data_IF_998365596118
#
_entry.id   IF_998365596118
#
_cell.length_a   1.000
_cell.length_b   1.000
_cell.length_c   1.000
_cell.angle_alpha   90.00
_cell.angle_beta   90.00
_cell.angle_gamma   90.00
#
_symmetry.space_group_name_H-M   'P 1'
#
loop_
_entity.id
_entity.type
_entity.pdbx_description
1 polymer ?
#
# COMPACT_ATOMS: atom_id res chain seq x y z
N UNK A 1 -5.44 1.69 -4.17
CA UNK A 1 -6.50 2.35 -3.55
C UNK A 1 -5.72 3.97 -3.39
N UNK A 2 -4.73 3.94 -3.20
CA UNK A 2 -3.64 5.33 -2.71
C UNK A 2 -3.62 4.91 -1.48
N UNK A 3 -2.63 6.14 -0.85
CA UNK A 3 -2.40 6.29 0.67
C UNK A 3 -3.09 7.56 0.73
N UNK A 4 -3.45 7.41 2.78
CA UNK A 4 -4.04 8.26 3.35
C UNK A 4 -2.96 9.44 4.08
N UNK A 5 -1.74 8.75 3.47
CA UNK A 5 -0.40 9.81 4.12
C UNK A 5 -0.31 10.68 3.11
N UNK A 6 -0.68 10.25 1.83
CA UNK A 6 -0.68 11.51 0.51
C UNK A 6 -1.50 12.75 0.59
N UNK A 7 -2.97 12.15 1.47
CA UNK A 7 -3.64 13.17 1.43
C UNK A 7 -3.15 14.05 2.34
N UNK A 8 -3.32 13.48 3.60
CA UNK A 8 -2.29 14.41 4.66
C UNK A 8 -1.23 15.22 3.89
N UNK A 9 -0.31 14.75 3.14
CA UNK A 9 0.44 15.49 2.85
C UNK A 9 0.45 16.52 1.71
N UNK A 10 -0.44 16.15 0.74
CA UNK A 10 -1.35 17.38 -0.06
C UNK A 10 -2.12 18.20 0.86
N UNK A 11 -2.83 18.14 1.70
CA UNK A 11 -3.27 18.93 2.54
C UNK A 11 -2.04 20.49 3.50
N UNK A 12 -0.56 19.34 3.24
CA UNK A 12 0.30 20.60 4.61
C UNK A 12 0.89 20.96 3.01
N UNK A 13 0.87 22.07 2.66
CA UNK A 13 1.68 22.93 1.73
C UNK A 13 3.33 22.90 2.06
N UNK A 14 3.87 22.81 3.07
CA UNK A 14 5.27 22.66 3.19
C UNK A 14 5.70 21.16 3.10
N UNK A 15 4.99 20.15 3.23
CA UNK A 15 5.05 18.99 2.90
C UNK A 15 4.60 18.40 1.12
N UNK A 16 4.01 19.15 0.46
CA UNK A 16 3.64 19.02 -0.57
C UNK A 16 4.82 19.54 -1.62
N UNK A 17 5.33 20.91 -0.97
CA UNK A 17 6.44 20.94 -1.70
C UNK A 17 7.44 20.28 -1.61
N UNK A 18 7.90 19.57 -0.83
CA UNK A 18 9.10 18.86 0.09
C UNK A 18 9.06 17.41 -1.03
N UNK A 19 8.07 17.09 -0.86
CA UNK A 19 7.50 15.73 -1.47
C UNK A 19 7.07 15.43 -2.97
N UNK A 20 6.67 17.21 -3.47
CA UNK A 20 6.63 17.28 -4.81
C UNK A 20 5.78 16.58 -5.57
N UNK A 21 5.41 16.50 -7.40
CA UNK A 21 4.17 16.72 -7.47
C UNK A 21 3.40 14.83 -7.30
N UNK A 22 4.45 14.18 -7.46
CA UNK A 22 3.94 12.60 -6.78
C UNK A 22 3.05 12.39 -5.84
N UNK A 23 2.97 13.43 -4.69
CA UNK A 23 1.72 13.69 -4.10
C UNK A 23 0.24 13.20 -4.33
N UNK A 24 -0.03 13.73 -5.55
CA UNK A 24 -1.30 13.78 -6.14
C UNK A 24 -1.91 13.01 -6.99
N UNK A 25 -1.05 12.24 -7.23
CA UNK A 25 -0.73 11.02 -7.79
C UNK A 25 -1.48 9.45 -7.08
N UNK A 26 -0.83 9.87 -5.65
CA UNK A 26 -0.85 8.84 -4.75
C UNK A 26 -2.20 8.71 -3.88
N UNK A 27 -3.00 9.91 -3.79
CA UNK A 27 -4.20 10.19 -3.01
C UNK A 27 -5.56 9.00 -2.67
N UNK A 28 -5.49 9.11 -1.72
CA UNK A 28 -6.76 8.19 -1.64
C UNK A 28 -7.92 8.70 -1.67
N UNK A 29 -7.85 9.55 -1.87
CA UNK A 29 -9.74 10.41 -2.21
C UNK A 29 -10.25 9.88 -3.20
N UNK A 30 -11.76 10.20 -3.40
CA UNK A 30 -12.50 9.44 -3.76
C UNK A 30 -12.22 10.01 -5.47
N UNK A 31 -11.89 10.34 -5.76
CA UNK A 31 -11.79 11.65 -7.18
C UNK A 31 -10.34 11.59 -8.05
N UNK A 32 -9.11 10.67 -7.01
CA UNK A 32 -8.13 10.81 -7.03
C UNK A 32 -7.79 10.05 -8.46
N UNK A 33 -6.33 10.25 -9.33
CA UNK A 33 -6.27 9.07 -10.36
C UNK A 33 -5.98 7.92 -9.99
N UNK A 34 -5.39 7.60 -8.71
CA UNK A 34 -5.16 5.91 -8.58
C UNK A 34 -6.65 5.36 -8.58
N UNK A 35 -7.81 6.15 -8.26
CA UNK A 35 -9.50 5.63 -8.08
C UNK A 35 -9.99 5.74 -9.57
N UNK A 36 -9.21 6.29 -10.32
CA UNK A 36 -9.93 6.30 -11.55
C UNK A 36 -9.42 5.40 -12.77
N UNK A 37 -8.53 4.59 -11.90
CA UNK A 37 -7.98 3.08 -12.54
C UNK A 37 -9.00 1.69 -12.30
N UNK A 38 -9.00 0.84 -13.59
CA UNK A 38 -10.22 0.29 -13.66
C UNK A 38 -9.29 -1.27 -12.44
N UNK A 39 -9.97 -2.18 -13.05
CA UNK A 39 -9.01 -3.67 -12.28
C UNK A 39 -8.20 -4.18 -13.15
N UNK A 40 -7.49 -5.34 -12.34
CA UNK A 40 -6.48 -5.90 -12.83
C UNK A 40 -6.53 -6.73 -14.20
N UNK A 41 -6.48 -7.28 -15.10
CA UNK A 41 -6.41 -8.20 -15.88
C UNK A 41 -5.53 -9.42 -15.90
N UNK A 42 -4.53 -9.60 -15.25
CA UNK A 42 -3.38 -10.48 -15.20
C UNK A 42 -3.20 -11.47 -13.82
N UNK A 43 -2.65 -11.82 -13.46
CA UNK A 43 -2.15 -12.86 -12.73
C UNK A 43 -1.57 -11.77 -11.19
N UNK A 44 -2.19 -11.32 -10.55
CA UNK A 44 -1.90 -10.27 -9.50
C UNK A 44 -2.08 -10.99 -8.03
N UNK A 45 -0.95 -11.21 -7.69
CA UNK A 45 -0.34 -11.21 -6.20
C UNK A 45 -0.08 -10.38 -5.44
N UNK A 46 -0.93 -9.87 -3.73
CA UNK A 46 -0.46 -8.44 -3.52
C UNK A 46 -0.33 -9.08 -1.92
N UNK A 47 1.30 -8.51 -1.31
CA UNK A 47 1.81 -8.98 -0.26
C UNK A 47 1.64 -7.14 0.50
N UNK A 48 1.39 -6.85 1.65
CA UNK A 48 0.73 -6.39 2.40
C UNK A 48 1.30 -6.49 3.85
N UNK A 49 1.80 -5.67 4.65
CA UNK A 49 2.52 -5.04 5.34
C UNK A 49 1.63 -4.95 6.46
N UNK A 50 1.25 -4.98 7.67
CA UNK A 50 0.22 -4.92 8.61
C UNK A 50 1.09 -4.28 10.10
N UNK A 51 2.15 -3.72 10.23
CA UNK A 51 3.22 -3.31 11.13
C UNK A 51 3.18 -1.79 11.17
N UNK A 52 2.91 -0.92 12.21
CA UNK A 52 3.41 0.64 11.92
C UNK A 52 4.35 0.50 13.29
N UNK A 53 5.28 1.33 13.69
CA UNK A 53 6.13 1.55 14.30
C UNK A 53 5.63 3.45 14.99
N UNK A 54 5.17 4.04 13.79
CA UNK A 54 5.10 5.69 14.36
C UNK A 54 3.68 5.80 14.33
N UNK A 55 3.48 6.61 15.82
CA UNK A 55 2.20 6.68 16.09
C UNK A 55 1.24 7.70 14.95
N UNK A 56 2.05 8.39 14.57
CA UNK A 56 1.15 9.71 13.37
C UNK A 56 1.04 8.88 12.39
N UNK A 57 1.43 8.10 11.56
CA UNK A 57 1.02 7.06 10.75
C UNK A 57 -0.92 6.42 11.06
N UNK A 58 -0.75 5.90 12.50
CA UNK A 58 -1.74 5.03 12.96
C UNK A 58 -2.93 5.78 13.15
N UNK A 59 -2.58 7.08 13.05
CA UNK A 59 -3.50 8.48 13.49
C UNK A 59 -4.16 8.81 11.98
N UNK A 60 -3.34 8.74 10.70
CA UNK A 60 -3.82 9.22 9.86
C UNK A 60 -4.43 8.01 9.17
N UNK A 61 -3.46 6.89 8.96
CA UNK A 61 -4.05 5.66 8.22
C UNK A 61 -5.57 4.82 8.68
N UNK A 62 -6.38 4.72 8.78
CA UNK A 62 -7.64 4.00 9.37
C UNK A 62 -6.96 2.51 9.25
N UNK A 63 -7.56 1.15 10.33
CA UNK A 63 -7.11 0.27 10.49
C UNK A 63 -5.96 -0.30 10.38
N UNK A 64 -5.55 -1.62 9.68
CA UNK A 64 -4.68 -2.52 9.62
C UNK A 64 -3.48 -1.34 8.23
N UNK A 65 -1.92 -1.38 8.47
CA UNK A 65 -1.25 -0.73 8.12
C UNK A 65 0.51 -0.65 8.64
N UNK A 66 0.94 -0.51 7.03
CA UNK A 66 2.28 -0.46 7.42
C UNK A 66 3.55 0.86 7.56
N UNK A 67 2.75 1.80 8.31
CA UNK A 67 3.07 3.17 8.37
C UNK A 67 2.90 4.05 6.86
N UNK A 68 2.09 3.47 5.79
CA UNK A 68 2.83 4.13 3.78
C UNK A 68 1.09 4.11 4.16
N UNK A 69 0.63 2.84 3.99
CA UNK A 69 -0.92 2.38 3.25
C UNK A 69 -1.55 1.43 3.85
N UNK A 70 -2.77 1.44 3.86
CA UNK A 70 -3.67 0.06 4.83
C UNK A 70 -4.10 -0.78 3.70
N UNK A 71 -4.00 -1.82 4.69
CA UNK A 71 -4.00 -3.33 3.79
C UNK A 71 -5.16 -3.04 3.30
N UNK A 72 -6.12 -2.58 3.53
CA UNK A 72 -7.41 -1.71 2.68
C UNK A 72 -7.08 -1.30 1.39
N UNK A 73 -6.15 -0.78 1.37
CA UNK A 73 -6.07 0.57 0.35
C UNK A 73 -5.14 -0.35 -0.70
N UNK A 74 -4.34 -1.70 -0.23
CA UNK A 74 -3.31 -2.36 -0.47
C UNK A 74 -4.23 -3.10 -2.06
N UNK A 75 -5.42 -3.19 -1.95
CA UNK A 75 -6.23 -4.43 -2.53
C UNK A 75 -6.75 -3.63 -3.72
N UNK A 76 -7.00 -4.00 -4.89
CA UNK A 76 -7.29 -3.71 -6.47
C UNK A 76 -8.41 -4.91 -6.93
N UNK A 77 -9.28 -4.39 -7.76
CA UNK A 77 -10.06 -5.12 -7.90
C UNK A 77 -9.46 -6.44 -9.41
N UNK A 78 -9.71 -7.87 -9.12
CA UNK A 78 -8.95 -8.62 -10.05
C UNK A 78 -8.05 -9.08 -9.26
N UNK A 79 -7.49 -8.86 -8.10
CA UNK A 79 -6.24 -9.62 -7.49
C UNK A 79 -6.88 -11.00 -7.65
N UNK A 80 -5.59 -11.76 -7.32
CA UNK A 80 -5.83 -13.54 -7.19
C UNK A 80 -5.42 -13.74 -5.96
N UNK A 81 -4.76 -13.49 -5.37
CA UNK A 81 -3.68 -13.44 -4.18
C UNK A 81 -3.48 -12.59 -3.21
N UNK A 82 -3.91 -12.82 -1.88
CA UNK A 82 -3.20 -11.05 -0.70
C UNK A 82 -2.84 -11.99 0.77
N UNK A 83 -1.76 -11.42 0.97
CA UNK A 83 -1.08 -11.95 2.15
C UNK A 83 -0.95 -11.12 3.12
N UNK A 84 -1.11 -11.05 3.92
CA UNK A 84 -0.49 -10.14 5.52
C UNK A 84 0.53 -10.48 5.97
N UNK A 85 1.30 -9.38 5.62
CA UNK A 85 2.72 -10.06 6.59
C UNK A 85 3.09 -8.89 7.83
N UNK A 86 3.13 -9.36 9.16
CA UNK A 86 4.16 -8.58 10.59
C UNK A 86 4.70 -7.64 9.49
N UNK A 87 5.16 -6.90 9.43
CA UNK A 87 6.23 -6.13 8.72
C UNK A 87 5.44 -4.26 8.19
N UNK A 88 6.73 -3.43 8.68
CA UNK A 88 6.60 -2.49 8.32
C UNK A 88 7.30 -2.19 6.54
N UNK A 89 6.36 -1.05 6.12
CA UNK A 89 6.32 -0.67 4.81
C UNK A 89 8.07 -0.91 4.42
N UNK A 90 8.77 -0.80 5.06
CA UNK A 90 10.57 -0.06 4.31
C UNK A 90 11.21 -1.62 4.56
N UNK A 91 10.44 -2.14 5.55
CA UNK A 91 11.29 -4.00 5.80
C UNK A 91 10.35 -4.82 5.37
N UNK A 92 9.44 -4.97 5.04
CA UNK A 92 8.67 -5.97 3.75
C UNK A 92 9.23 -6.33 2.99
N UNK A 93 10.10 -5.98 2.16
CA UNK A 93 10.69 -6.79 1.10
C UNK A 93 12.11 -7.37 1.22
N UNK A 94 12.63 -7.59 2.53
CA UNK A 94 14.13 -7.73 3.14
C UNK A 94 13.51 -9.04 3.97
N UNK A 95 12.44 -9.31 4.04
CA UNK A 95 12.47 -10.74 5.10
C UNK A 95 12.01 -12.40 4.31
N UNK A 96 12.35 -13.04 5.09
CA UNK A 96 12.59 -14.65 4.43
C UNK A 96 11.07 -14.75 3.76
N UNK A 97 10.26 -15.22 4.89
CA UNK A 97 8.89 -15.30 4.16
C UNK A 97 8.01 -14.50 2.98
N UNK A 98 8.39 -13.19 2.86
CA UNK A 98 8.28 -12.54 2.12
C UNK A 98 8.80 -12.97 0.64
N UNK A 99 9.80 -13.37 0.61
CA UNK A 99 10.92 -13.85 -0.44
C UNK A 99 9.95 -15.33 -1.00
N UNK A 100 9.68 -16.23 0.14
CA UNK A 100 9.32 -17.62 -0.34
C UNK A 100 8.07 -17.55 -0.37
N UNK A 101 6.97 -16.65 -0.11
CA UNK A 101 5.88 -16.39 -0.39
C UNK A 101 5.67 -15.61 -2.07
N UNK A 102 6.91 -14.73 -2.40
CA UNK A 102 6.77 -14.33 -3.83
C UNK A 102 6.93 -15.76 -4.78
N UNK A 103 8.54 -16.49 -4.18
CA UNK A 103 8.59 -17.78 -5.04
C UNK A 103 7.09 -19.22 -5.22
N UNK A 104 6.73 -18.36 -4.27
CA UNK A 104 5.77 -19.76 -4.42
C UNK A 104 4.68 -19.44 -5.37
N UNK A 105 3.92 -18.15 -4.83
CA UNK A 105 3.12 -17.45 -6.28
C UNK A 105 3.55 -17.02 -7.29
N UNK A 106 4.82 -17.21 -7.62
CA UNK A 106 5.42 -17.44 -9.00
C UNK A 106 4.67 -18.97 -9.51
N UNK A 107 5.13 -20.40 -8.69
CA UNK A 107 5.17 -21.30 -9.16
C UNK A 107 3.71 -21.51 -8.87
N UNK A 108 2.72 -21.54 -8.30
CA UNK A 108 1.36 -22.34 -7.86
C UNK A 108 0.65 -20.90 -8.54
N UNK A 109 0.50 -19.71 -8.51
CA UNK A 109 -0.65 -18.74 -8.74
C UNK A 109 -0.96 -17.99 -7.35
N UNK A 110 -0.66 -18.79 -6.44
CA UNK A 110 -1.09 -18.41 -4.66
C UNK A 110 0.12 -18.64 -3.72
N UNK A 111 -0.10 -17.38 -2.41
CA UNK A 111 0.70 -17.31 -1.24
C UNK A 111 0.66 -18.77 -0.50
#
# INVERSE_FOLDING_TARGET
>A
KGSEVADFIYQTPILKNIFGPIVNDLRAEKNSFVNSLGPVNFDLGIIAGNKSWNLIGSYIIPGEDDGRVSVENTKVDGYKDHLVVERTHTFIVYVIEVKEAVLKFIKEGSF
#
